data_IF_909305380680
#
_entry.id   IF_909305380680
#
_cell.length_a   1.000
_cell.length_b   1.000
_cell.length_c   1.000
_cell.angle_alpha   90.00
_cell.angle_beta   90.00
_cell.angle_gamma   90.00
#
_symmetry.space_group_name_H-M   'P 1'
#
loop_
_entity.id
_entity.type
_entity.pdbx_description
1 polymer ?
#
# COMPACT_ATOMS: atom_id res chain seq x y z
N UNK A 1 -21.19 12.05 -0.95
CA UNK A 1 -22.29 12.35 0.37
C UNK A 1 -21.19 11.40 0.78
N UNK A 2 -20.72 11.92 1.83
CA UNK A 2 -19.88 10.93 2.68
C UNK A 2 -20.62 10.77 4.20
N UNK A 3 -21.24 9.75 4.14
CA UNK A 3 -22.27 9.39 5.75
C UNK A 3 -21.52 9.34 6.58
N UNK A 4 -22.38 9.95 8.21
CA UNK A 4 -21.93 9.75 9.00
C UNK A 4 -22.90 8.34 9.87
N UNK A 5 -22.80 7.14 9.17
CA UNK A 5 -23.53 6.19 9.17
C UNK A 5 -22.88 5.24 9.98
N UNK A 6 -22.75 4.47 11.37
CA UNK A 6 -22.67 3.14 12.00
C UNK A 6 -22.69 1.99 10.95
N UNK A 7 -23.28 1.91 10.31
CA UNK A 7 -22.99 0.89 9.27
C UNK A 7 -21.82 0.34 9.06
N UNK A 8 -21.52 -0.88 9.49
CA UNK A 8 -20.11 -1.69 8.72
C UNK A 8 -19.99 -1.81 7.73
N UNK A 9 -20.90 -1.27 6.57
CA UNK A 9 -20.66 -1.42 5.25
C UNK A 9 -20.99 -0.13 4.44
N UNK A 10 -20.86 0.11 3.29
CA UNK A 10 -21.59 1.41 2.55
C UNK A 10 -22.86 1.10 2.49
N UNK A 11 -23.54 2.20 2.54
CA UNK A 11 -24.97 1.88 2.09
C UNK A 11 -25.48 1.86 0.52
N UNK A 12 -24.75 2.55 0.09
CA UNK A 12 -24.66 2.74 -1.32
C UNK A 12 -24.44 1.72 -2.52
N UNK A 13 -23.07 0.78 -1.96
CA UNK A 13 -22.02 -0.13 -2.69
C UNK A 13 -22.17 -1.54 -2.17
N UNK A 14 -22.45 -1.41 -0.58
CA UNK A 14 -22.48 -2.57 -0.03
C UNK A 14 -20.65 -2.63 0.57
N UNK A 15 -19.77 -1.65 0.16
CA UNK A 15 -18.77 -2.67 0.27
C UNK A 15 -17.98 -2.13 1.35
N UNK A 16 -17.71 -3.18 2.38
CA UNK A 16 -17.22 -3.47 3.80
C UNK A 16 -15.93 -2.59 3.72
N UNK A 17 -14.94 -2.10 2.52
CA UNK A 17 -13.84 -0.80 2.54
C UNK A 17 -14.75 0.34 2.86
N UNK A 18 -14.22 0.72 4.51
CA UNK A 18 -14.92 2.43 4.73
C UNK A 18 -13.89 2.71 5.41
N UNK A 19 -13.05 4.29 5.44
CA UNK A 19 -12.31 4.56 6.53
C UNK A 19 -13.26 6.12 7.07
N UNK A 20 -13.38 5.76 8.29
CA UNK A 20 -14.13 6.37 9.83
C UNK A 20 -12.70 6.82 10.57
N UNK A 21 -12.87 8.46 10.56
CA UNK A 21 -11.90 9.24 11.92
C UNK A 21 -12.51 10.21 11.94
N UNK A 22 -12.08 10.71 12.89
CA UNK A 22 -12.80 12.23 13.73
C UNK A 22 -12.55 13.24 12.63
N UNK A 23 -10.89 13.20 12.39
CA UNK A 23 -10.21 14.13 11.89
C UNK A 23 -9.87 13.55 10.17
N UNK A 24 -10.47 13.03 9.88
CA UNK A 24 -10.64 12.42 8.32
C UNK A 24 -10.32 13.53 7.18
N UNK A 25 -10.96 14.48 7.59
CA UNK A 25 -10.99 15.63 6.49
C UNK A 25 -10.01 16.64 6.71
N UNK A 26 -8.92 16.56 7.40
CA UNK A 26 -8.50 17.74 8.55
C UNK A 26 -6.99 17.02 7.93
N UNK A 27 -6.66 16.37 7.64
CA UNK A 27 -5.29 15.28 7.51
C UNK A 27 -5.05 15.33 5.80
N UNK A 28 -4.08 15.74 5.86
CA UNK A 28 -3.53 16.15 4.32
C UNK A 28 -2.05 15.07 4.00
N UNK A 29 -1.24 14.89 5.11
CA UNK A 29 0.07 13.81 4.55
C UNK A 29 -0.62 12.26 4.60
N UNK A 30 -0.28 12.27 3.33
CA UNK A 30 -0.42 10.88 3.24
C UNK A 30 0.91 10.18 3.07
N UNK A 31 0.76 8.96 3.13
CA UNK A 31 1.75 7.63 2.56
C UNK A 31 1.86 6.54 1.74
N UNK A 32 1.56 6.31 0.11
CA UNK A 32 1.34 5.26 -0.52
C UNK A 32 2.42 4.41 -0.70
N UNK A 33 2.11 3.05 -1.00
CA UNK A 33 2.78 2.09 -1.05
C UNK A 33 2.18 0.72 -1.80
N UNK A 34 2.72 0.57 -2.69
CA UNK A 34 2.15 -0.70 -3.90
C UNK A 34 2.36 -2.34 -2.62
N UNK A 35 1.22 -2.63 -2.87
CA UNK A 35 0.92 -4.08 -2.23
C UNK A 35 1.54 -5.16 -3.15
N UNK A 36 3.10 -5.77 -2.47
CA UNK A 36 3.74 -6.74 -2.81
C UNK A 36 4.34 -6.38 -3.78
N UNK A 37 4.80 -5.19 -4.13
CA UNK A 37 5.03 -4.82 -5.88
C UNK A 37 5.37 -5.97 -6.74
N UNK A 38 6.36 -5.96 -6.57
CA UNK A 38 6.94 -6.68 -7.90
C UNK A 38 6.45 -8.31 -7.66
N UNK A 39 5.79 -8.93 -6.88
CA UNK A 39 4.96 -10.24 -7.33
C UNK A 39 3.63 -9.65 -7.70
N UNK A 40 3.03 -8.38 -7.89
CA UNK A 40 2.01 -7.85 -7.86
C UNK A 40 1.54 -7.36 -9.56
N UNK A 41 2.54 -7.15 -9.78
CA UNK A 41 3.16 -7.58 -11.54
C UNK A 41 2.97 -8.24 -12.58
N UNK A 42 4.17 -9.30 -11.82
CA UNK A 42 3.99 -10.66 -12.24
C UNK A 42 2.81 -11.55 -12.26
N UNK A 43 2.08 -11.29 -11.25
CA UNK A 43 0.88 -11.83 -11.33
C UNK A 43 -0.25 -10.84 -12.08
N UNK A 44 -0.26 -9.80 -12.02
CA UNK A 44 -0.74 -8.94 -13.11
C UNK A 44 -0.21 -9.64 -14.59
N UNK A 45 0.36 -9.62 -14.64
CA UNK A 45 1.55 -10.12 -16.39
C UNK A 45 1.27 -11.50 -16.90
N UNK A 46 0.58 -12.32 -15.80
CA UNK A 46 0.78 -14.21 -15.84
C UNK A 46 -0.36 -14.34 -15.03
N UNK A 47 -1.73 -14.01 -15.24
CA UNK A 47 -2.44 -15.35 -14.52
C UNK A 47 -2.99 -16.11 -13.92
N UNK A 48 -1.56 -17.31 -14.69
CA UNK A 48 -1.49 -18.58 -14.09
C UNK A 48 -0.80 -18.45 -12.97
N UNK A 49 -0.24 -17.33 -12.61
CA UNK A 49 0.67 -17.05 -11.40
C UNK A 49 -0.37 -16.98 -10.14
N UNK A 50 -2.29 -16.21 -10.33
CA UNK A 50 -2.76 -15.64 -9.39
C UNK A 50 -2.71 -16.10 -7.84
N UNK A 51 -3.21 -17.42 -8.43
CA UNK A 51 -3.33 -18.34 -7.01
C UNK A 51 -2.53 -19.04 -6.37
N UNK A 52 -1.27 -18.82 -6.92
CA UNK A 52 -0.35 -19.90 -6.84
C UNK A 52 0.68 -18.50 -5.76
N UNK A 53 1.29 -19.32 -4.45
CA UNK A 53 2.56 -18.63 -3.68
C UNK A 53 3.61 -17.98 -4.84
N UNK A 54 3.70 -16.88 -4.81
CA UNK A 54 4.88 -16.51 -5.43
C UNK A 54 5.81 -15.32 -4.47
N UNK A 55 7.39 -15.64 -5.38
CA UNK A 55 8.50 -15.51 -4.38
C UNK A 55 9.54 -14.72 -5.51
N UNK A 56 9.57 -13.27 -5.33
CA UNK A 56 10.61 -12.94 -5.87
C UNK A 56 11.65 -12.39 -5.43
N UNK A 57 12.85 -13.34 -6.22
CA UNK A 57 13.99 -13.32 -5.78
C UNK A 57 15.27 -14.17 -6.66
N UNK A 58 16.34 -14.35 -6.27
CA UNK A 58 17.66 -15.00 -6.67
C UNK A 58 18.37 -15.71 -6.53
N UNK A 59 18.86 -16.61 -7.09
CA UNK A 59 19.75 -17.55 -6.76
C UNK A 59 19.22 -18.43 -5.52
N UNK A 60 20.40 -19.60 -4.81
CA UNK A 60 20.30 -20.51 -4.03
C UNK A 60 20.57 -19.49 -2.49
N UNK A 61 21.70 -18.27 -2.58
CA UNK A 61 22.12 -18.02 -2.03
C UNK A 61 22.00 -16.13 -1.67
N UNK A 62 20.74 -15.92 -2.62
CA UNK A 62 19.87 -14.64 -2.13
C UNK A 62 18.82 -15.24 -1.16
N UNK A 63 18.59 -13.41 -1.24
CA UNK A 63 17.00 -13.30 -0.42
C UNK A 63 16.21 -12.81 -1.30
N UNK A 64 15.10 -13.07 -0.37
CA UNK A 64 13.43 -12.63 -1.09
C UNK A 64 13.16 -10.92 -1.29
N UNK A 65 13.16 -10.84 -2.39
CA UNK A 65 13.49 -9.37 -2.98
C UNK A 65 11.55 -9.12 -2.74
N UNK A 66 10.61 -9.66 -3.02
CA UNK A 66 9.07 -9.78 -2.85
C UNK A 66 8.47 -10.67 -2.49
N UNK A 67 7.27 -11.26 -1.65
CA UNK A 67 6.30 -11.88 -1.49
C UNK A 67 5.48 -11.89 -1.64
N UNK A 68 4.26 -12.42 -2.41
CA UNK A 68 3.18 -12.21 -2.49
C UNK A 68 2.25 -12.57 -1.68
N UNK A 69 0.88 -12.25 -1.16
CA UNK A 69 0.43 -12.23 0.29
C UNK A 69 0.04 -14.27 0.34
N UNK A 70 -0.13 -14.71 -0.66
CA UNK A 70 -0.21 -16.32 -0.23
C UNK A 70 1.04 -16.83 0.36
N UNK A 71 2.20 -15.87 -0.59
CA UNK A 71 3.52 -16.75 0.06
C UNK A 71 3.89 -16.21 1.65
N UNK A 72 3.41 -15.12 2.13
CA UNK A 72 3.44 -14.50 3.43
C UNK A 72 2.80 -15.49 4.26
N UNK A 73 1.53 -15.58 3.64
CA UNK A 73 1.00 -16.45 4.70
C UNK A 73 1.33 -17.98 5.51
N UNK A 74 1.88 -18.18 4.57
CA UNK A 74 2.82 -19.41 4.45
C UNK A 74 4.53 -18.83 5.92
N UNK A 75 4.85 -17.55 6.10
CA UNK A 75 6.00 -17.42 6.66
C UNK A 75 6.94 -16.34 6.01
N UNK A 76 6.78 -16.75 4.14
CA UNK A 76 8.04 -15.94 3.43
C UNK A 76 7.85 -14.47 4.09
N UNK A 77 9.25 -13.91 4.51
CA UNK A 77 9.20 -12.65 4.29
C UNK A 77 10.12 -11.71 3.64
N UNK A 78 9.69 -10.22 3.12
CA UNK A 78 10.98 -10.24 2.58
C UNK A 78 12.86 -9.95 3.22
N UNK A 79 13.79 -9.75 2.36
CA UNK A 79 14.90 -10.04 2.79
C UNK A 79 15.57 -11.54 3.66
N UNK A 80 14.41 -12.42 3.71
CA UNK A 80 14.40 -13.88 4.17
C UNK A 80 15.24 -14.11 3.08
N UNK A 81 16.44 -15.01 3.83
CA UNK A 81 17.28 -16.13 2.75
C UNK A 81 16.12 -17.03 2.02
N UNK A 82 16.82 -17.41 0.54
CA UNK A 82 15.98 -18.19 -0.33
C UNK A 82 15.81 -19.08 0.11
N UNK A 83 16.66 -20.08 0.84
CA UNK A 83 16.53 -21.20 1.47
C UNK A 83 15.62 -21.48 2.21
N UNK A 84 15.31 -20.57 3.70
CA UNK A 84 14.58 -20.34 4.63
C UNK A 84 13.30 -20.15 3.79
N UNK A 85 13.08 -19.61 2.86
CA UNK A 85 11.87 -19.21 1.99
C UNK A 85 11.18 -20.86 1.64
N UNK A 86 11.72 -21.14 0.57
CA UNK A 86 11.58 -22.47 0.11
C UNK A 86 11.29 -23.48 1.65
N UNK A 87 11.89 -23.54 2.46
CA UNK A 87 11.46 -24.17 3.54
C UNK A 87 10.00 -24.26 3.84
N UNK A 88 9.80 -22.81 4.10
CA UNK A 88 8.33 -22.29 4.56
C UNK A 88 7.36 -22.30 3.67
N UNK A 89 7.46 -22.76 2.20
CA UNK A 89 6.58 -22.66 1.35
C UNK A 89 7.44 -23.43 -0.20
N UNK A 90 7.45 -24.84 0.31
CA UNK A 90 7.61 -25.17 -0.79
C UNK A 90 7.62 -25.53 -2.63
N UNK A 91 5.91 -25.36 -2.34
CA UNK A 91 5.04 -25.02 -3.77
C UNK A 91 5.68 -23.65 -4.46
N UNK A 92 6.17 -22.52 -3.60
CA UNK A 92 6.08 -21.15 -4.62
C UNK A 92 6.82 -21.41 -5.56
N UNK A 93 6.43 -20.47 -6.07
CA UNK A 93 6.95 -20.19 -7.51
C UNK A 93 7.72 -19.17 -7.46
N UNK A 94 9.37 -19.61 -8.14
CA UNK A 94 9.96 -18.48 -7.99
C UNK A 94 10.59 -17.69 -8.98
N UNK A 95 10.54 -16.38 -9.05
CA UNK A 95 10.88 -15.25 -10.37
C UNK A 95 11.73 -14.59 -9.78
N UNK A 96 13.11 -14.84 -10.97
CA UNK A 96 14.26 -13.66 -10.65
C UNK A 96 13.93 -11.77 -11.34
N UNK A 97 13.81 -11.27 -10.16
CA UNK A 97 13.54 -9.76 -10.30
C UNK A 97 13.49 -8.95 -11.72
N UNK A 98 12.83 -8.69 -12.79
CA UNK A 98 13.15 -7.64 -13.63
C UNK A 98 13.21 -6.77 -13.25
N UNK A 99 13.54 -5.73 -12.73
CA UNK A 99 14.07 -4.31 -12.33
C UNK A 99 13.48 -3.53 -13.43
N UNK A 100 13.56 -3.40 -14.72
CA UNK A 100 13.07 -2.82 -15.99
C UNK A 100 12.06 -2.30 -15.85
N UNK A 101 11.18 -3.41 -15.69
CA UNK A 101 9.76 -3.39 -15.80
C UNK A 101 9.18 -2.99 -14.57
N UNK A 102 9.90 -3.33 -13.18
CA UNK A 102 9.39 -2.77 -11.88
C UNK A 102 9.73 -1.03 -11.86
N UNK A 103 10.58 -0.63 -12.19
CA UNK A 103 11.04 0.69 -12.86
C UNK A 103 10.01 1.41 -13.51
N UNK A 104 9.53 0.92 -14.70
CA UNK A 104 9.04 1.50 -15.42
C UNK A 104 7.35 1.44 -15.21
N UNK A 105 7.04 0.41 -14.33
CA UNK A 105 5.37 0.19 -13.29
C UNK A 105 5.00 1.63 -12.36
N UNK A 106 6.37 1.45 -11.52
CA UNK A 106 7.09 2.48 -10.29
C UNK A 106 6.32 3.74 -11.19
N UNK A 107 7.03 4.64 -12.29
CA UNK A 107 7.13 5.41 -12.91
C UNK A 107 5.68 5.72 -13.20
N UNK A 108 5.00 4.95 -13.58
CA UNK A 108 3.44 5.06 -13.99
C UNK A 108 2.26 5.41 -12.63
N UNK A 109 2.93 5.06 -11.70
CA UNK A 109 2.19 4.96 -10.72
C UNK A 109 2.14 6.63 -9.61
N UNK A 110 4.03 7.02 -10.07
CA UNK A 110 3.91 8.20 -9.46
C UNK A 110 3.84 9.05 -10.48
N UNK A 111 3.99 8.88 -12.00
CA UNK A 111 2.73 10.49 -12.32
C UNK A 111 1.50 10.81 -12.05
N UNK A 112 0.83 9.26 -12.10
CA UNK A 112 -0.39 9.20 -10.90
C UNK A 112 -0.65 10.21 -9.94
N UNK A 113 0.35 9.86 -8.83
CA UNK A 113 0.88 10.42 -7.73
C UNK A 113 0.90 11.94 -7.71
N UNK A 114 1.80 12.24 -8.88
CA UNK A 114 1.84 13.87 -9.17
C UNK A 114 0.89 14.43 -9.99
N UNK A 115 -0.19 13.73 -10.04
CA UNK A 115 -1.53 14.40 -10.87
C UNK A 115 -2.28 15.12 -9.58
N UNK A 116 -2.08 14.32 -8.37
CA UNK A 116 -2.62 14.79 -7.24
C UNK A 116 -2.61 16.07 -6.68
N UNK A 117 -1.08 16.15 -6.62
CA UNK A 117 -0.29 16.93 -6.21
C UNK A 117 1.36 17.46 -6.22
N UNK A 118 1.86 18.59 -6.96
CA UNK A 118 2.97 18.29 -7.14
C UNK A 118 4.03 18.06 -6.05
N UNK A 119 3.74 18.05 -4.52
CA UNK A 119 4.75 17.49 -3.52
C UNK A 119 4.20 16.39 -3.46
N UNK A 120 5.27 15.26 -4.04
CA UNK A 120 5.29 14.17 -3.96
C UNK A 120 6.91 13.75 -3.75
N UNK A 121 6.83 13.36 -2.58
CA UNK A 121 8.42 12.78 -2.08
C UNK A 121 8.40 10.60 -2.14
N UNK A 122 9.28 10.43 -3.17
CA UNK A 122 9.60 9.26 -3.43
C UNK A 122 10.49 8.93 -2.47
N UNK A 123 10.18 7.45 -1.60
CA UNK A 123 10.98 6.81 -0.72
C UNK A 123 11.93 5.70 -1.64
N UNK A 124 10.99 4.79 -2.28
CA UNK A 124 11.64 4.08 -3.21
C UNK A 124 10.82 3.90 -4.72
N UNK A 125 11.14 3.16 -5.40
CA UNK A 125 9.95 2.94 -6.67
C UNK A 125 8.72 2.19 -6.48
N UNK A 126 8.37 2.01 -5.25
CA UNK A 126 6.75 1.38 -5.39
C UNK A 126 5.82 2.67 -4.04
N UNK A 127 6.80 3.72 -2.94
CA UNK A 127 6.41 4.07 -2.23
C UNK A 127 6.87 5.61 -2.03
N UNK A 128 5.39 6.16 -1.47
CA UNK A 128 5.62 8.21 -1.61
C UNK A 128 5.26 8.70 -0.61
N UNK A 129 5.56 9.82 0.07
CA UNK A 129 4.54 10.76 0.52
C UNK A 129 3.70 11.73 -0.16
N UNK A 130 3.17 12.16 -0.49
CA UNK A 130 2.13 12.93 -0.79
C UNK A 130 1.93 13.88 0.32
N UNK A 131 1.99 15.26 0.20
CA UNK A 131 1.50 16.65 0.90
C UNK A 131 0.05 16.73 0.05
N UNK A 132 -1.17 16.85 0.35
CA UNK A 132 -2.18 17.15 -0.20
C UNK A 132 -2.78 18.35 0.51
N UNK A 133 -2.21 19.18 1.28
CA UNK A 133 -2.68 20.53 2.06
C UNK A 133 -2.97 21.26 0.26
N UNK A 134 -4.03 22.07 0.19
CA UNK A 134 -4.32 23.23 -0.48
C UNK A 134 -4.89 22.53 -1.50
N UNK A 135 -4.69 21.06 -1.66
CA UNK A 135 -5.57 20.77 -3.01
C UNK A 135 -6.46 20.50 -3.40
N UNK A 136 -7.62 20.64 -2.24
CA UNK A 136 -9.25 20.85 -2.17
C UNK A 136 -9.78 21.79 -3.19
N UNK A 137 -9.29 22.53 -3.31
CA UNK A 137 -9.58 23.78 -4.88
C UNK A 137 -9.49 22.81 -5.84
N UNK A 138 -8.70 22.07 -6.11
CA UNK A 138 -8.30 21.66 -7.11
C UNK A 138 -8.61 20.35 -7.80
N UNK A 139 -9.36 19.69 -6.66
CA UNK A 139 -9.80 18.49 -6.71
C UNK A 139 -11.17 18.66 -6.48
N UNK A 140 -12.02 19.79 -5.92
CA UNK A 140 -13.47 19.88 -5.16
C UNK A 140 -13.79 18.53 -3.91
N UNK A 141 -12.83 18.01 -3.63
CA UNK A 141 -12.97 17.10 -2.47
C UNK A 141 -11.59 17.06 -1.28
N UNK A 142 -12.05 16.31 -0.35
CA UNK A 142 -10.98 16.52 0.77
C UNK A 142 -9.88 15.13 0.55
N UNK A 143 -8.79 15.68 1.08
CA UNK A 143 -7.71 14.59 0.61
C UNK A 143 -7.73 13.31 0.82
N UNK A 144 -8.60 12.83 1.69
CA UNK A 144 -8.66 11.45 2.26
C UNK A 144 -9.89 10.82 0.42
N UNK A 145 -10.25 12.13 0.10
CA UNK A 145 -11.50 10.94 -0.90
C UNK A 145 -10.65 10.84 -2.15
N UNK A 146 -9.85 11.82 -2.23
CA UNK A 146 -9.04 12.09 -3.67
C UNK A 146 -8.17 10.91 -3.71
N UNK A 147 -7.58 10.15 -2.28
CA UNK A 147 -7.02 8.99 -1.90
C UNK A 147 -7.49 8.09 -2.40
N UNK A 148 -8.65 8.04 -2.07
CA UNK A 148 -9.49 6.99 -1.97
C UNK A 148 -9.67 6.49 -3.52
N UNK A 149 -9.87 7.28 -4.57
CA UNK A 149 -10.44 7.52 -5.78
C UNK A 149 -8.63 7.35 -6.51
N UNK A 150 -7.66 7.50 -5.82
CA UNK A 150 -6.07 7.16 -6.41
C UNK A 150 -6.14 5.82 -7.00
N UNK A 151 -6.31 5.06 -5.72
CA UNK A 151 -6.19 3.73 -4.92
C UNK A 151 -7.02 3.00 -6.22
N UNK A 152 -8.10 3.31 -5.94
CA UNK A 152 -8.86 2.54 -7.29
C UNK A 152 -8.56 2.85 -8.70
N UNK A 153 -7.89 4.06 -9.42
CA UNK A 153 -7.50 4.20 -10.36
C UNK A 153 -6.24 3.53 -10.57
N UNK A 154 -5.30 3.10 -9.63
CA UNK A 154 -4.27 2.79 -9.99
C UNK A 154 -4.63 1.00 -9.89
N UNK A 155 -5.66 0.53 -8.74
CA UNK A 155 -6.08 -0.94 -9.38
C UNK A 155 -6.91 -0.80 -10.57
N UNK A 156 -7.32 -0.04 -11.09
CA UNK A 156 -7.81 0.14 -12.81
C UNK A 156 -7.12 -0.04 -13.51
N UNK A 157 -6.35 0.95 -13.59
CA UNK A 157 -5.26 1.51 -15.09
C UNK A 157 -4.11 0.97 -14.95
N UNK A 158 -3.55 0.17 -13.59
CA UNK A 158 -2.23 -0.14 -13.19
C UNK A 158 -2.45 -1.83 -13.23
N UNK A 159 -3.51 -2.37 -12.67
CA UNK A 159 -3.66 -3.60 -12.47
C UNK A 159 -3.07 -4.19 -11.00
N UNK A 160 -2.70 -3.26 -10.63
CA UNK A 160 -2.17 -3.45 -8.89
C UNK A 160 -2.99 -2.44 -7.72
N UNK A 161 -2.40 -3.23 -6.79
CA UNK A 161 -3.63 -2.39 -5.61
C UNK A 161 -2.38 -1.82 -4.84
N UNK A 162 -2.71 -0.67 -3.96
CA UNK A 162 -1.89 0.12 -3.29
C UNK A 162 -2.73 0.03 -1.87
N UNK A 163 -2.12 0.38 -1.14
CA UNK A 163 -2.24 0.67 0.75
C UNK A 163 -1.69 2.51 1.15
N UNK A 164 -2.80 3.28 1.56
CA UNK A 164 -2.91 4.40 2.09
C UNK A 164 -2.84 4.16 3.60
N UNK A 165 -1.74 5.35 3.92
CA UNK A 165 -1.58 5.81 5.30
C UNK A 165 -1.78 7.02 5.56
N UNK A 166 -2.93 7.80 5.72
CA UNK A 166 -3.26 9.38 6.49
C UNK A 166 -2.89 9.78 7.67
N UNK A 167 -2.40 10.76 8.07
CA UNK A 167 -1.55 11.35 9.09
C UNK A 167 -1.60 13.28 9.16
N UNK A 168 -1.29 13.60 10.07
CA UNK A 168 -0.80 15.10 10.23
C UNK A 168 0.83 14.94 10.23
N UNK A 169 1.86 13.86 10.01
CA UNK A 169 2.91 13.68 9.69
C UNK A 169 3.40 12.49 9.05
N UNK A 170 4.68 12.73 8.28
CA UNK A 170 4.93 11.55 7.74
C UNK A 170 5.03 10.00 8.48
N UNK A 171 6.22 10.28 9.64
CA UNK A 171 6.15 9.21 10.25
C UNK A 171 4.56 8.22 10.30
N UNK A 172 3.97 8.93 11.37
CA UNK A 172 2.54 7.70 11.14
C UNK A 172 1.77 7.70 9.95
N UNK A 173 1.84 8.48 9.21
CA UNK A 173 1.46 8.25 7.96
C UNK A 173 1.91 6.72 7.28
N UNK A 174 3.80 6.62 7.53
CA UNK A 174 3.74 5.34 6.67
C UNK A 174 3.53 4.42 7.45
N UNK A 175 3.47 4.38 8.97
CA UNK A 175 3.35 3.16 9.80
C UNK A 175 1.52 2.73 9.63
N UNK A 176 0.73 4.13 9.15
CA UNK A 176 -0.78 3.85 9.07
C UNK A 176 -1.08 2.94 7.34
N UNK A 177 -0.32 3.13 6.84
CA UNK A 177 0.29 2.74 5.55
C UNK A 177 -0.10 0.93 5.55
N UNK A 178 0.75 0.53 6.81
CA UNK A 178 1.22 -0.97 7.04
C UNK A 178 -0.18 -1.60 7.65
N UNK A 179 -0.83 -1.23 8.68
CA UNK A 179 -2.42 -1.62 8.92
C UNK A 179 -3.22 -2.10 8.34
N UNK A 180 -3.38 -2.29 7.41
CA UNK A 180 -4.52 -3.18 6.68
C UNK A 180 -3.98 -3.16 5.14
N UNK A 181 -3.23 -4.08 5.03
CA UNK A 181 -2.50 -4.67 3.85
C UNK A 181 -3.13 -5.45 3.48
N UNK A 182 -3.32 -6.36 2.41
CA UNK A 182 -3.34 -5.14 1.34
C UNK A 182 -4.54 -4.61 0.88
N UNK A 183 -4.85 -3.56 0.00
CA UNK A 183 -5.38 -2.65 0.03
C UNK A 183 -6.58 -1.93 1.25
N UNK A 184 -5.20 -1.10 1.82
CA UNK A 184 -5.00 -0.71 2.82
C UNK A 184 -6.09 0.70 2.87
N UNK A 185 -6.43 0.99 3.94
CA UNK A 185 -6.49 3.07 4.16
C UNK A 185 -7.22 3.09 5.48
N UNK A 186 -5.57 3.42 6.42
CA UNK A 186 -5.64 3.56 7.59
C UNK A 186 -5.79 5.15 7.87
N UNK A 187 -5.88 5.19 8.65
CA UNK A 187 -5.76 6.65 9.39
C UNK A 187 -5.46 6.93 11.03
N UNK A 188 -4.11 8.02 10.98
CA UNK A 188 -4.19 8.32 12.21
C UNK A 188 -3.80 9.43 12.47
N UNK A 189 -4.63 10.15 13.09
CA UNK A 189 -5.20 11.17 13.74
C UNK A 189 -3.88 11.83 14.74
N UNK A 190 -3.74 13.09 14.81
CA UNK A 190 -3.07 13.93 15.83
C UNK A 190 -3.84 13.58 17.08
N UNK A 191 -4.59 13.48 17.72
CA UNK A 191 -5.04 13.75 19.01
C UNK A 191 -5.42 12.24 19.58
N UNK A 192 -5.17 11.08 19.19
CA UNK A 192 -4.62 9.52 19.49
C UNK A 192 -3.35 9.38 19.75
N UNK A 193 -2.21 10.18 18.66
CA UNK A 193 -1.44 9.36 18.04
C UNK A 193 -0.32 8.96 19.96
N UNK A 194 -0.12 9.68 20.27
CA UNK A 194 0.89 9.81 21.76
C UNK A 194 -0.01 8.28 22.13
N UNK A 195 -1.05 8.17 22.52
CA UNK A 195 -1.55 7.17 23.13
C UNK A 195 -1.50 5.83 22.03
N UNK A 196 -1.47 6.44 20.86
CA UNK A 196 -1.27 5.09 19.99
C UNK A 196 -0.09 4.22 19.65
N UNK A 197 1.31 5.34 19.83
CA UNK A 197 2.40 5.00 19.58
C UNK A 197 2.73 4.53 20.97
N UNK A 198 2.35 4.88 22.18
CA UNK A 198 2.63 3.90 23.60
C UNK A 198 2.38 2.50 23.82
N UNK A 199 1.27 2.12 22.94
CA UNK A 199 0.86 1.07 22.97
C UNK A 199 1.29 0.06 22.08
N UNK A 200 2.05 0.67 20.94
CA UNK A 200 3.16 -0.12 20.22
C UNK A 200 4.24 -0.75 20.15
N UNK A 201 4.88 -2.05 19.88
CA UNK A 201 6.26 -2.23 20.53
C UNK A 201 6.98 -1.62 19.24
N UNK A 202 8.24 -0.95 19.94
CA UNK A 202 9.68 -0.42 19.44
C UNK A 202 10.18 -1.06 18.43
N UNK A 203 10.00 -2.12 17.91
CA UNK A 203 10.21 -2.90 16.45
C UNK A 203 9.43 -2.13 15.30
N UNK A 204 8.27 -1.27 15.58
CA UNK A 204 7.27 -0.65 14.73
C UNK A 204 7.83 0.55 14.55
N UNK A 205 8.55 1.05 15.37
CA UNK A 205 9.68 2.43 15.27
C UNK A 205 10.55 2.08 14.87
#
# INVERSE_FOLDING_TARGET
MLQRSQTRRCERCGSPRLARHPELYRLHLAHIDCDAFYAAIEKRDNPALKDKPLIIGGGKRGVVSTACYIARIQGVRSAMPMFKALEACPEAVVISPNMEKYVRVGREVRAMMQALTPLVEPLSIDEAFLDLAGTERLHGLPPAVVLARFALAVEKEIGITVSAGLSYCKFLAKIASDFRKPRGFSVIGEAEAVGFLAAQPVTMI
#
